data_IF_797412237050
#
_entry.id   IF_797412237050
#
_cell.length_a   1.000
_cell.length_b   1.000
_cell.length_c   1.000
_cell.angle_alpha   90.00
_cell.angle_beta   90.00
_cell.angle_gamma   90.00
#
_symmetry.space_group_name_H-M   'P 1'
#
loop_
_entity.id
_entity.type
_entity.pdbx_description
1 polymer ?
#
# COMPACT_ATOMS: atom_id res chain seq x y z
N UNK A 1 30.71 -14.45 22.85
CA UNK A 1 29.36 -13.78 21.45
C UNK A 1 30.67 -13.31 21.13
N UNK A 2 30.79 -13.25 19.25
CA UNK A 2 32.02 -12.17 18.61
C UNK A 2 31.20 -10.93 18.59
N UNK A 3 32.31 -9.80 19.43
CA UNK A 3 31.69 -8.68 19.36
C UNK A 3 31.66 -8.06 17.82
N UNK A 4 30.94 -7.59 16.97
CA UNK A 4 30.61 -7.29 15.54
C UNK A 4 31.07 -6.03 16.09
N UNK A 5 32.74 -5.83 15.32
CA UNK A 5 32.92 -5.00 14.61
C UNK A 5 32.17 -4.42 13.68
N UNK A 6 32.13 -3.00 13.65
CA UNK A 6 31.79 -1.87 12.74
C UNK A 6 32.42 -1.36 12.07
N UNK A 7 32.66 -1.40 10.79
CA UNK A 7 33.65 0.23 9.68
C UNK A 7 32.85 0.86 9.44
N UNK A 8 32.93 2.31 9.03
CA UNK A 8 31.82 3.53 8.33
C UNK A 8 31.41 2.51 7.00
N UNK A 9 31.65 1.80 6.45
CA UNK A 9 31.69 1.46 5.30
C UNK A 9 30.30 0.13 5.87
N UNK A 10 30.29 -1.04 6.67
CA UNK A 10 29.31 -1.60 7.05
C UNK A 10 28.28 -1.14 7.82
N UNK A 11 28.77 -0.13 8.81
CA UNK A 11 27.19 0.77 9.28
C UNK A 11 26.69 1.78 8.29
N UNK A 12 27.07 2.02 7.48
CA UNK A 12 26.15 2.77 6.16
C UNK A 12 25.61 1.82 5.31
N UNK A 13 25.72 0.29 5.20
CA UNK A 13 25.32 -0.89 4.29
C UNK A 13 24.15 -0.84 5.25
N UNK A 14 24.26 -1.33 6.45
CA UNK A 14 23.24 -1.60 7.35
C UNK A 14 21.93 -0.38 7.42
N UNK A 15 22.74 0.82 7.89
CA UNK A 15 21.58 1.79 7.97
C UNK A 15 20.90 2.32 6.58
N UNK A 16 21.42 1.23 5.44
CA UNK A 16 20.93 2.31 4.21
C UNK A 16 21.06 3.87 4.04
N UNK A 17 22.47 4.01 4.52
CA UNK A 17 22.56 5.57 4.63
C UNK A 17 24.09 5.61 3.74
N UNK A 18 24.05 6.84 3.08
CA UNK A 18 25.14 6.93 2.70
C UNK A 18 26.74 7.46 3.83
N UNK A 19 27.85 6.97 3.56
CA UNK A 19 29.22 7.08 4.12
C UNK A 19 28.76 8.16 5.20
N UNK A 20 28.74 9.81 4.13
CA UNK A 20 28.65 10.93 4.79
C UNK A 20 27.98 11.39 5.56
N UNK A 21 26.68 10.21 5.92
CA UNK A 21 25.83 10.85 6.46
C UNK A 21 26.39 10.26 7.83
N UNK A 22 27.03 8.88 7.44
CA UNK A 22 26.96 8.03 8.94
C UNK A 22 28.44 8.92 9.70
N UNK A 23 29.33 9.75 8.63
CA UNK A 23 30.24 10.64 9.42
C UNK A 23 29.79 11.38 10.28
N UNK A 24 29.01 12.16 9.73
CA UNK A 24 28.20 13.48 10.04
C UNK A 24 27.79 13.25 11.43
N UNK A 25 26.86 12.29 11.36
CA UNK A 25 26.03 11.88 12.21
C UNK A 25 26.78 11.08 13.66
N UNK A 26 28.28 10.53 13.51
CA UNK A 26 28.77 10.14 14.55
C UNK A 26 30.09 11.30 15.56
N UNK A 27 29.95 11.95 14.27
CA UNK A 27 30.31 13.67 15.10
C UNK A 27 29.42 14.36 15.54
N UNK A 28 28.11 14.40 15.10
CA UNK A 28 27.42 15.50 16.11
C UNK A 28 26.72 14.24 17.42
N UNK A 29 27.10 13.13 17.28
CA UNK A 29 26.90 12.22 18.57
C UNK A 29 28.03 12.32 19.46
N UNK A 30 29.57 13.01 19.16
CA UNK A 30 30.32 13.03 19.76
C UNK A 30 31.05 11.29 20.29
N UNK A 31 30.79 10.37 19.37
CA UNK A 31 30.87 9.13 19.45
C UNK A 31 32.74 8.57 18.79
N UNK A 32 33.41 8.07 19.99
CA UNK A 32 34.87 7.59 19.53
C UNK A 32 34.83 6.30 18.86
N UNK A 33 35.93 5.82 18.36
CA UNK A 33 36.40 4.77 18.00
C UNK A 33 36.72 3.81 18.79
N UNK A 34 36.44 2.80 18.17
CA UNK A 34 37.28 1.37 19.64
C UNK A 34 38.81 1.55 19.56
N UNK A 35 38.98 1.79 17.76
CA UNK A 35 40.61 1.82 17.75
C UNK A 35 40.68 3.00 17.35
N UNK A 36 40.44 4.32 17.98
CA UNK A 36 40.98 5.73 17.80
C UNK A 36 42.16 5.91 18.37
N UNK A 37 42.35 5.31 19.59
CA UNK A 37 43.60 5.49 20.10
C UNK A 37 44.71 4.32 19.77
N UNK A 38 44.40 3.35 19.15
CA UNK A 38 45.22 1.91 19.54
C UNK A 38 45.97 1.61 17.98
N UNK A 39 45.48 2.69 16.82
CA UNK A 39 46.09 2.84 15.62
C UNK A 39 47.61 2.78 15.34
N UNK A 40 47.76 2.35 14.88
CA UNK A 40 49.64 2.37 14.08
C UNK A 40 49.24 3.56 13.11
N UNK A 41 48.71 3.45 12.19
CA UNK A 41 48.25 4.05 11.09
C UNK A 41 46.81 4.88 10.72
N UNK A 42 47.08 5.94 10.43
CA UNK A 42 46.27 6.90 10.14
C UNK A 42 45.24 6.40 8.98
N UNK A 43 45.65 5.42 8.20
CA UNK A 43 44.94 4.98 7.28
C UNK A 43 44.26 3.94 7.49
N UNK A 44 44.24 3.27 8.37
CA UNK A 44 43.37 2.17 9.30
C UNK A 44 41.91 2.41 9.59
N UNK A 45 41.13 1.65 8.83
CA UNK A 45 39.41 1.59 8.52
C UNK A 45 38.99 2.01 10.38
N UNK A 46 38.46 3.39 10.50
CA UNK A 46 37.52 3.38 11.68
C UNK A 46 36.44 2.53 12.28
N UNK A 47 36.71 1.32 13.34
CA UNK A 47 35.72 0.42 14.06
C UNK A 47 35.06 1.01 15.18
N UNK A 48 34.14 0.54 14.89
CA UNK A 48 32.80 0.49 16.08
C UNK A 48 32.45 -0.19 16.83
N UNK A 49 31.97 -0.01 17.90
CA UNK A 49 30.71 -0.95 18.44
C UNK A 49 29.41 -1.38 18.07
N UNK A 50 28.84 -2.48 18.59
CA UNK A 50 26.97 -2.42 17.96
C UNK A 50 26.69 -1.85 19.21
N UNK A 51 27.10 -1.00 20.39
CA UNK A 51 26.32 -0.01 20.62
C UNK A 51 26.29 1.67 19.96
N UNK A 52 27.37 1.63 19.51
CA UNK A 52 26.98 2.86 18.42
C UNK A 52 26.45 2.66 17.03
N UNK A 53 26.83 1.36 16.60
CA UNK A 53 25.70 0.97 15.69
C UNK A 53 23.66 1.39 16.10
N UNK A 54 23.19 1.13 17.62
CA UNK A 54 22.07 1.30 18.07
C UNK A 54 21.94 2.37 18.28
N UNK A 55 23.13 3.45 18.70
CA UNK A 55 22.60 4.98 18.54
C UNK A 55 22.61 5.76 17.66
N UNK A 56 23.12 5.21 16.34
CA UNK A 56 23.52 5.60 14.77
C UNK A 56 21.52 5.64 14.05
N UNK A 57 20.88 4.15 14.53
CA UNK A 57 20.21 4.12 14.07
C UNK A 57 18.88 4.72 14.62
N UNK A 58 19.09 4.82 16.02
CA UNK A 58 17.50 5.23 17.28
C UNK A 58 17.90 6.70 16.08
N UNK A 59 18.84 7.29 15.95
CA UNK A 59 19.05 9.10 15.58
C UNK A 59 18.88 8.95 13.95
N UNK A 60 18.56 8.37 13.37
CA UNK A 60 18.40 8.02 12.02
C UNK A 60 16.77 7.52 12.37
N UNK A 61 15.91 7.30 12.99
CA UNK A 61 14.48 7.06 13.08
C UNK A 61 14.40 5.24 12.84
N UNK A 62 15.60 4.47 12.89
CA UNK A 62 15.63 3.35 12.20
C UNK A 62 14.89 2.52 13.66
N UNK A 63 14.27 2.09 13.58
CA UNK A 63 13.47 0.30 14.43
C UNK A 63 14.46 -0.19 14.85
N UNK A 64 15.60 -0.66 15.36
CA UNK A 64 16.57 -1.75 15.18
C UNK A 64 15.83 -2.39 16.30
N UNK A 65 14.88 -3.51 16.42
CA UNK A 65 14.60 -4.35 17.24
C UNK A 65 15.84 -5.26 18.25
N UNK A 66 15.70 -4.54 18.88
CA UNK A 66 16.79 -5.75 19.88
C UNK A 66 15.48 -6.50 20.30
N UNK A 67 16.25 -7.89 19.88
CA UNK A 67 15.08 -8.81 20.59
C UNK A 67 15.49 -9.74 21.85
N UNK A 68 16.15 -8.34 22.36
CA UNK A 68 16.79 -9.08 23.72
C UNK A 68 16.19 -7.81 25.07
N UNK A 69 15.42 -6.97 24.74
CA UNK A 69 14.63 -5.90 25.94
C UNK A 69 13.59 -6.55 26.41
N UNK A 70 13.78 -7.91 26.60
CA UNK A 70 12.56 -8.65 27.39
C UNK A 70 11.89 -7.94 29.02
N UNK A 71 12.26 -6.50 28.99
CA UNK A 71 11.72 -5.61 30.36
C UNK A 71 10.84 -4.69 30.40
N UNK A 72 10.50 -4.52 29.14
CA UNK A 72 8.81 -3.52 28.88
C UNK A 72 7.57 -4.38 28.32
N UNK A 73 8.18 -6.02 28.26
CA UNK A 73 6.53 -6.54 27.81
C UNK A 73 5.22 -6.58 27.94
N UNK A 74 5.40 -6.28 29.48
CA UNK A 74 4.21 -6.69 29.92
C UNK A 74 2.65 -5.55 29.55
N UNK A 75 3.16 -4.06 29.21
CA UNK A 75 2.94 -2.59 28.67
C UNK A 75 2.80 -2.51 27.25
N UNK A 76 3.76 -3.32 27.06
CA UNK A 76 3.62 -3.27 25.45
C UNK A 76 2.87 -4.39 25.20
N UNK A 77 2.85 -5.51 25.24
CA UNK A 77 1.62 -6.42 25.31
C UNK A 77 0.86 -6.53 25.05
N UNK A 78 0.34 -5.59 26.11
CA UNK A 78 -1.16 -4.79 26.60
C UNK A 78 -1.44 -4.11 25.19
N UNK A 79 -0.57 -2.82 25.06
CA UNK A 79 -0.67 -1.96 24.20
C UNK A 79 -0.96 -2.85 22.66
N UNK A 80 -0.10 -3.71 22.26
CA UNK A 80 -0.13 -5.14 21.50
C UNK A 80 -1.43 -5.23 21.02
N UNK A 81 -2.00 -5.97 22.27
CA UNK A 81 -3.09 -6.34 22.15
C UNK A 81 -4.18 -5.99 22.05
N UNK A 82 -4.58 -4.72 22.23
CA UNK A 82 -5.33 -3.36 21.85
C UNK A 82 -5.56 -3.19 20.56
N UNK A 83 -3.88 -2.86 20.20
CA UNK A 83 -3.82 -2.73 18.73
C UNK A 83 -4.37 -3.29 17.76
N UNK A 84 -3.74 -4.77 18.19
CA UNK A 84 -4.60 -5.89 17.47
C UNK A 84 -6.05 -5.65 17.32
N UNK A 85 -6.51 -5.73 18.88
CA UNK A 85 -7.80 -5.90 18.28
C UNK A 85 -8.83 -4.54 17.53
N UNK A 86 -7.70 -3.70 17.71
CA UNK A 86 -8.57 -2.32 16.86
C UNK A 86 -8.24 -2.53 15.16
N UNK A 87 -6.92 -3.56 14.94
CA UNK A 87 -7.02 -3.91 13.48
C UNK A 87 -7.81 -4.75 13.23
N UNK A 88 -8.10 -5.95 14.01
CA UNK A 88 -9.23 -6.75 13.64
C UNK A 88 -10.54 -6.26 13.15
N UNK A 89 -11.05 -4.70 14.34
CA UNK A 89 -12.35 -4.46 13.88
C UNK A 89 -12.10 -3.52 12.56
N UNK A 90 -10.98 -2.74 12.36
CA UNK A 90 -10.91 -2.30 10.98
C UNK A 90 -11.03 -3.31 9.96
N UNK A 91 -10.45 -4.38 10.14
CA UNK A 91 -10.58 -5.22 9.38
C UNK A 91 -12.05 -5.68 8.63
N UNK A 92 -12.78 -6.12 9.80
CA UNK A 92 -14.28 -6.35 9.70
C UNK A 92 -14.98 -5.32 9.30
N UNK A 93 -15.08 -4.08 9.40
CA UNK A 93 -15.49 -2.83 8.75
C UNK A 93 -15.18 -3.11 7.38
N UNK A 94 -14.00 -3.22 6.71
CA UNK A 94 -13.38 -3.13 5.77
C UNK A 94 -13.95 -4.00 4.92
N UNK A 95 -14.16 -5.34 5.29
CA UNK A 95 -14.66 -6.53 4.71
C UNK A 95 -16.22 -6.10 3.99
N UNK A 96 -16.77 -6.17 5.49
CA UNK A 96 -18.04 -5.48 5.31
C UNK A 96 -18.63 -4.54 4.22
N UNK A 97 -18.11 -3.51 4.76
CA UNK A 97 -18.20 -1.99 3.22
C UNK A 97 -17.51 -2.92 1.89
N UNK A 98 -17.23 -4.12 1.38
CA UNK A 98 -16.37 -4.74 0.47
C UNK A 98 -17.52 -5.30 -0.17
N UNK A 99 -18.31 -6.00 1.16
CA UNK A 99 -19.45 -6.94 0.28
C UNK A 99 -20.69 -6.21 0.28
N UNK A 100 -20.65 -5.17 1.19
CA UNK A 100 -21.64 -3.56 0.34
C UNK A 100 -21.85 -3.48 -1.27
N UNK A 101 -20.07 -3.04 -1.30
CA UNK A 101 -19.63 -2.36 -2.56
C UNK A 101 -20.22 -3.48 -3.82
N UNK A 102 -19.80 -5.20 -3.50
CA UNK A 102 -19.86 -5.80 -4.44
C UNK A 102 -21.75 -6.02 -4.61
N UNK A 103 -22.08 -6.03 -3.97
CA UNK A 103 -23.99 -5.93 -4.15
C UNK A 103 -24.51 -5.05 -4.50
N UNK A 104 -23.77 -3.60 -4.28
CA UNK A 104 -24.29 -2.34 -5.22
C UNK A 104 -23.94 -2.98 -6.45
N UNK A 105 -22.69 -3.23 -7.11
CA UNK A 105 -22.75 -3.61 -8.56
C UNK A 105 -22.87 -4.64 -8.71
N UNK A 106 -23.43 -5.48 -8.50
CA UNK A 106 -24.40 -6.63 -8.97
C UNK A 106 -25.70 -6.14 -8.93
N UNK A 107 -26.23 -5.15 -8.48
CA UNK A 107 -27.10 -4.48 -8.40
C UNK A 107 -26.95 -4.01 -10.25
N UNK A 108 -26.04 -2.96 -9.95
CA UNK A 108 -25.96 -1.98 -10.97
C UNK A 108 -25.80 -2.63 -12.28
N UNK A 109 -25.43 -3.41 -12.51
CA UNK A 109 -25.06 -4.63 -13.17
C UNK A 109 -26.49 -5.30 -14.45
N UNK A 110 -27.47 -5.66 -13.24
CA UNK A 110 -28.52 -6.39 -13.02
C UNK A 110 -29.49 -5.21 -13.78
N UNK A 111 -29.59 -4.20 -13.34
CA UNK A 111 -30.25 -2.86 -13.77
C UNK A 111 -29.88 -2.14 -14.86
N UNK A 112 -28.36 -2.69 -15.22
CA UNK A 112 -27.82 -1.95 -16.84
C UNK A 112 -28.08 -2.91 -17.93
N UNK A 113 -28.58 -4.57 -17.56
CA UNK A 113 -28.48 -5.66 -18.84
C UNK A 113 -30.57 -5.55 -18.65
N UNK A 114 -30.95 -4.90 -17.39
CA UNK A 114 -32.73 -4.89 -17.79
C UNK A 114 -32.98 -3.80 -18.48
N UNK A 115 -32.04 -2.44 -18.25
CA UNK A 115 -32.64 -1.39 -18.81
C UNK A 115 -31.75 -1.76 -21.14
N UNK A 116 -30.70 -2.21 -20.75
CA UNK A 116 -30.35 -2.46 -22.45
C UNK A 116 -31.40 -3.33 -22.85
N UNK A 117 -31.90 -4.47 -22.55
CA UNK A 117 -33.37 -5.07 -22.87
C UNK A 117 -34.36 -4.32 -22.97
N UNK A 118 -34.81 -3.64 -22.43
CA UNK A 118 -35.82 -2.89 -21.79
C UNK A 118 -35.70 -2.08 -24.04
N UNK A 119 -34.55 -1.33 -23.66
CA UNK A 119 -34.36 -0.37 -24.61
C UNK A 119 -34.48 -0.90 -26.24
N UNK A 120 -33.53 -2.59 -26.08
CA UNK A 120 -33.77 -2.76 -27.21
C UNK A 120 -34.82 -3.74 -28.21
N UNK A 121 -36.34 -3.60 -26.72
CA UNK A 121 -37.68 -3.96 -26.71
C UNK A 121 -37.99 -2.87 -27.37
N UNK A 122 -37.99 -2.11 -27.01
CA UNK A 122 -38.49 -0.54 -27.55
C UNK A 122 -38.05 -0.12 -29.00
N UNK A 123 -36.89 -0.33 -29.30
CA UNK A 123 -36.37 -0.34 -30.33
C UNK A 123 -36.63 -0.86 -31.50
N UNK A 124 -36.87 -2.30 -31.17
CA UNK A 124 -37.52 -3.39 -32.12
C UNK A 124 -38.96 -2.52 -32.09
N UNK A 125 -40.16 -2.86 -31.68
CA UNK A 125 -41.44 -2.14 -31.68
C UNK A 125 -41.52 -1.36 -32.35
N UNK A 126 -40.56 0.26 -32.05
CA UNK A 126 -40.79 1.37 -33.08
C UNK A 126 -40.43 0.95 -34.43
N UNK A 127 -39.44 -0.26 -34.57
CA UNK A 127 -39.17 -0.59 -35.96
C UNK A 127 -40.60 -1.17 -36.75
N UNK A 128 -40.90 -2.45 -36.13
CA UNK A 128 -42.37 -2.43 -36.56
C UNK A 128 -43.37 -1.58 -37.35
N UNK A 129 -43.55 -0.86 -35.75
CA UNK A 129 -44.20 0.09 -36.42
C UNK A 129 -44.13 0.98 -37.12
N UNK A 130 -42.59 1.46 -37.78
CA UNK A 130 -42.33 2.23 -38.88
C UNK A 130 -42.82 0.88 -39.71
N UNK A 131 -42.74 0.38 -40.01
CA UNK A 131 -42.36 -0.78 -41.50
C UNK A 131 -43.97 -1.03 -41.63
N UNK A 132 -44.90 -1.22 -40.74
CA UNK A 132 -46.36 -1.26 -41.01
C UNK A 132 -47.11 -0.17 -41.32
N UNK A 133 -46.99 1.23 -40.70
CA UNK A 133 -46.70 2.37 -41.12
C UNK A 133 -46.30 2.52 -43.02
N UNK A 134 -45.48 2.25 -43.27
CA UNK A 134 -44.79 2.49 -44.45
C UNK A 134 -45.79 1.66 -45.52
N UNK A 135 -45.89 0.16 -45.11
CA UNK A 135 -46.62 -0.98 -45.80
C UNK A 135 -48.03 0.00 -46.32
N UNK A 136 -48.98 0.02 -44.78
CA UNK A 136 -50.17 0.78 -45.20
C UNK A 136 -50.20 2.25 -45.65
N UNK A 137 -49.26 3.20 -45.60
CA UNK A 137 -49.23 3.71 -46.65
C UNK A 137 -49.22 3.41 -48.17
N UNK A 138 -47.92 2.70 -48.33
CA UNK A 138 -47.45 2.20 -49.59
C UNK A 138 -49.02 1.32 -50.14
N UNK A 139 -49.92 0.56 -49.63
CA UNK A 139 -51.38 -0.13 -50.08
C UNK A 139 -52.34 1.57 -49.99
N UNK A 140 -52.55 2.33 -49.37
CA UNK A 140 -53.30 3.47 -49.55
C UNK A 140 -52.67 4.07 -50.79
N UNK A 141 -51.93 4.83 -50.92
CA UNK A 141 -51.40 5.60 -52.25
C UNK A 141 -51.38 4.61 -53.68
N UNK A 142 -50.68 3.47 -53.48
CA UNK A 142 -51.42 2.44 -54.53
C UNK A 142 -52.65 2.36 -54.89
N UNK A 143 -53.69 2.32 -54.17
CA UNK A 143 -54.96 2.32 -54.22
C UNK A 143 -55.70 4.33 -54.70
N UNK A 144 -55.10 4.66 -54.30
CA UNK A 144 -55.74 5.98 -54.83
C UNK A 144 -55.30 6.78 -56.03
N UNK A 145 -54.25 6.44 -56.36
CA UNK A 145 -52.97 6.69 -57.40
C UNK A 145 -52.57 5.70 -58.91
N UNK A 146 -53.06 4.54 -58.29
CA UNK A 146 -52.87 3.37 -59.45
C UNK A 146 -54.51 3.25 -60.50
N UNK A 147 -54.03 3.90 -61.89
CA UNK A 147 -55.00 3.36 -62.80
C UNK A 147 -53.89 3.68 -64.22
#
# INVERSE_FOLDING_TARGET
MADDIYTITRLADELQKTRQNVRRRIKKLDIKALNEDTRVYQTEPLEYDKVTYLKLAESFGISVCNTNDISNDVADDIVKDELIEVLKDQLKVANEEKKELRRLLDQQQQLNLSDRNRVERLELELEDTTEEKAEKKKGWFSRWFGS
#
